data_IF_454190277151
#
_entry.id   IF_454190277151
#
_cell.length_a   1.000
_cell.length_b   1.000
_cell.length_c   1.000
_cell.angle_alpha   90.00
_cell.angle_beta   90.00
_cell.angle_gamma   90.00
#
_symmetry.space_group_name_H-M   'P 1'
#
loop_
_entity.id
_entity.type
_entity.pdbx_description
1 polymer ?
#
# COMPACT_ATOMS: atom_id res chain seq x y z
N UNK A 1 -1.28 7.09 5.66
CA UNK A 1 -1.44 6.09 5.20
C UNK A 1 -0.77 4.73 5.23
N UNK A 2 -1.16 3.79 4.86
CA UNK A 2 0.03 2.26 5.02
C UNK A 2 -0.32 1.71 3.68
N UNK A 3 0.93 1.33 3.39
CA UNK A 3 0.88 0.54 1.87
C UNK A 3 2.22 -0.88 2.27
N UNK A 4 1.77 -1.86 1.48
CA UNK A 4 2.43 -3.35 1.12
C UNK A 4 2.78 -2.94 -0.20
N UNK A 5 4.04 -2.81 -0.35
CA UNK A 5 4.61 -2.64 -1.63
C UNK A 5 5.06 -4.51 -2.07
N UNK A 6 4.88 -4.94 -3.17
CA UNK A 6 5.66 -6.56 -3.09
C UNK A 6 6.03 -6.16 -4.53
N UNK A 7 7.90 -6.20 -4.75
CA UNK A 7 8.45 -6.02 -5.46
C UNK A 7 9.35 -7.41 -6.12
N UNK A 8 9.23 -7.48 -7.52
CA UNK A 8 10.01 -8.62 -7.73
C UNK A 8 11.00 -8.45 -8.02
N UNK A 9 12.00 -9.39 -7.54
CA UNK A 9 13.61 -9.03 -7.81
C UNK A 9 14.67 -10.40 -8.80
N UNK A 10 13.94 -11.53 -8.62
CA UNK A 10 14.05 -12.37 -9.87
C UNK A 10 14.33 -12.33 -10.86
N UNK A 11 15.79 -12.61 -11.59
CA UNK A 11 16.05 -12.52 -12.61
C UNK A 11 16.52 -13.40 -13.49
N UNK A 12 15.85 -14.30 -12.96
CA UNK A 12 16.60 -16.41 -13.78
C UNK A 12 14.84 -16.58 -14.64
N UNK A 13 13.98 -15.82 -14.77
CA UNK A 13 13.28 -16.13 -15.90
C UNK A 13 13.70 -16.23 -17.09
N UNK A 14 13.57 -17.41 -17.76
CA UNK A 14 14.30 -17.58 -19.29
C UNK A 14 14.12 -17.25 -20.59
N UNK A 15 12.77 -15.96 -20.11
CA UNK A 15 12.50 -14.87 -21.08
C UNK A 15 11.07 -14.73 -21.17
N UNK A 16 10.72 -14.11 -22.35
CA UNK A 16 8.80 -13.62 -22.76
C UNK A 16 8.19 -14.91 -22.44
N UNK A 17 7.32 -14.64 -21.72
CA UNK A 17 5.95 -15.60 -21.88
C UNK A 17 6.35 -16.60 -20.75
N UNK A 18 7.33 -16.62 -19.97
CA UNK A 18 7.59 -16.99 -18.88
C UNK A 18 7.34 -16.70 -17.49
N UNK A 19 6.30 -15.53 -16.93
CA UNK A 19 6.29 -14.74 -15.72
C UNK A 19 5.58 -15.29 -14.80
N UNK A 20 5.78 -15.20 -13.90
CA UNK A 20 5.55 -16.16 -12.50
C UNK A 20 4.34 -15.15 -11.94
N UNK A 21 3.58 -15.64 -11.11
CA UNK A 21 2.11 -14.65 -10.75
C UNK A 21 2.72 -14.19 -8.84
N UNK A 22 2.52 -13.29 -8.50
CA UNK A 22 3.14 -13.30 -7.20
C UNK A 22 1.16 -12.17 -6.54
N UNK A 23 1.03 -12.93 -5.53
CA UNK A 23 -0.80 -12.85 -4.82
C UNK A 23 -0.44 -12.54 -3.37
N UNK A 24 -1.40 -11.20 -3.05
CA UNK A 24 -1.33 -10.62 -1.63
C UNK A 24 -2.91 -10.81 -1.10
N UNK A 25 -3.09 -11.21 -0.16
CA UNK A 25 -4.66 -10.80 0.91
C UNK A 25 -4.01 -10.64 2.17
N UNK A 26 -4.45 -9.79 2.55
CA UNK A 26 -4.54 -8.64 3.31
C UNK A 26 -5.37 -9.27 4.59
N UNK A 27 -5.42 -9.44 6.33
CA UNK A 27 -5.97 -9.86 7.48
C UNK A 27 -5.76 -8.59 8.22
N UNK A 28 -6.86 -7.96 8.31
CA UNK A 28 -6.90 -6.81 9.17
C UNK A 28 -7.69 -7.03 10.06
N UNK A 29 -8.22 -7.98 10.63
CA UNK A 29 -9.46 -7.96 11.68
C UNK A 29 -8.89 -7.47 13.23
N UNK A 30 -7.58 -7.25 13.52
CA UNK A 30 -7.16 -7.04 14.94
C UNK A 30 -6.84 -5.34 14.75
N UNK A 31 -7.04 -4.56 13.39
CA UNK A 31 -6.55 -3.11 13.21
C UNK A 31 -7.66 -2.47 13.44
N UNK A 32 -7.89 -1.52 14.45
CA UNK A 32 -8.48 -0.40 14.56
C UNK A 32 -9.04 0.26 13.33
N UNK A 33 -10.55 0.53 13.37
CA UNK A 33 -11.12 1.06 11.85
C UNK A 33 -11.45 -0.33 11.29
N UNK A 34 -11.71 -1.69 11.37
CA UNK A 34 -11.89 -2.89 10.86
C UNK A 34 -13.16 -2.69 11.05
N UNK A 35 -13.90 -3.31 12.23
CA UNK A 35 -15.01 -3.40 12.33
C UNK A 35 -16.01 -2.41 12.26
N UNK A 36 -15.64 -1.44 12.26
CA UNK A 36 -16.36 -0.40 11.86
C UNK A 36 -16.44 0.19 10.26
N UNK A 37 -15.84 -0.71 9.15
CA UNK A 37 -15.54 -0.37 8.04
C UNK A 37 -14.41 0.87 7.39
N UNK A 38 -13.98 1.46 8.35
CA UNK A 38 -12.85 2.19 7.74
C UNK A 38 -11.63 1.69 6.72
N UNK A 39 -11.00 0.40 7.23
CA UNK A 39 -10.41 0.27 6.89
C UNK A 39 -10.52 -1.71 6.51
N UNK A 40 -10.63 -1.93 5.37
CA UNK A 40 -10.88 -3.17 4.97
C UNK A 40 -9.92 -3.81 4.18
N UNK A 41 -10.05 -5.69 3.96
CA UNK A 41 -9.02 -6.45 3.29
C UNK A 41 -9.57 -5.80 2.18
N UNK A 42 -8.20 -6.16 1.40
CA UNK A 42 -7.92 -6.03 0.15
C UNK A 42 -6.99 -7.16 -0.62
N UNK A 43 -7.31 -7.18 -1.37
CA UNK A 43 -6.32 -8.65 -2.50
C UNK A 43 -5.92 -8.28 -3.67
N UNK A 44 -4.86 -8.35 -4.24
CA UNK A 44 -3.69 -8.09 -5.28
C UNK A 44 -3.23 -9.01 -5.97
N UNK A 45 -3.01 -9.00 -6.72
CA UNK A 45 -2.00 -9.62 -7.91
C UNK A 45 -1.37 -8.92 -8.37
N UNK A 46 -0.01 -9.46 -9.19
CA UNK A 46 0.94 -8.48 -10.38
C UNK A 46 1.60 -9.99 -10.83
N UNK A 47 2.22 -9.79 -11.92
CA UNK A 47 3.27 -10.20 -12.38
C UNK A 47 4.49 -10.13 -12.41
N UNK A 48 5.68 -11.28 -12.04
CA UNK A 48 7.26 -10.81 -12.19
C UNK A 48 7.58 -11.55 -13.18
N UNK A 49 8.41 -10.83 -14.06
CA UNK A 49 9.40 -10.89 -15.65
C UNK A 49 10.50 -10.21 -15.18
N UNK A 50 11.12 -10.89 -15.17
CA UNK A 50 12.95 -10.46 -15.15
C UNK A 50 12.70 -9.95 -13.84
N UNK A 51 12.64 -10.02 -13.13
CA UNK A 51 12.95 -8.67 -12.16
C UNK A 51 12.53 -7.89 -11.96
N UNK A 52 11.46 -7.89 -12.56
CA UNK A 52 10.28 -6.23 -12.87
C UNK A 52 9.07 -6.91 -12.38
N UNK A 53 8.16 -5.80 -12.10
CA UNK A 53 6.68 -6.21 -11.55
C UNK A 53 6.47 -6.26 -10.08
N UNK A 54 5.31 -6.98 -9.77
CA UNK A 54 4.81 -7.34 -8.42
C UNK A 54 3.37 -6.34 -8.44
N UNK A 55 3.42 -5.68 -6.97
CA UNK A 55 2.57 -4.94 -7.11
C UNK A 55 1.95 -4.54 -5.80
N UNK A 56 1.03 -3.02 -5.39
CA UNK A 56 0.84 -2.18 -3.87
C UNK A 56 -0.20 -2.17 -4.05
N UNK A 57 -0.80 -2.55 -2.49
CA UNK A 57 -1.75 -1.94 -1.59
C UNK A 57 -1.62 -1.02 -0.41
N UNK A 58 -2.47 -0.46 -0.67
CA UNK A 58 -2.64 0.88 -0.09
C UNK A 58 -4.13 1.21 1.00
N UNK A 59 -4.06 1.64 1.97
CA UNK A 59 -4.56 1.84 3.43
C UNK A 59 -4.64 3.23 3.96
N UNK A 60 -5.67 4.08 3.29
CA UNK A 60 -5.90 5.23 3.65
C UNK A 60 -6.52 5.51 5.24
N UNK A 61 -5.78 5.61 6.49
CA UNK A 61 -6.05 5.02 7.84
C UNK A 61 -6.98 6.65 7.89
N UNK A 62 -6.34 7.66 7.69
CA UNK A 62 -6.73 9.08 8.08
C UNK A 62 -7.70 9.77 6.57
N UNK A 63 -8.01 11.06 6.63
CA UNK A 63 -8.99 11.74 5.43
C UNK A 63 -8.32 11.23 4.48
N UNK A 64 -8.27 11.15 3.16
CA UNK A 64 -7.58 10.81 1.76
C UNK A 64 -6.84 12.73 1.55
N UNK A 65 -5.69 12.11 1.94
CA UNK A 65 -4.85 13.67 2.00
C UNK A 65 -3.81 13.19 0.85
N UNK A 66 -4.05 14.06 -0.24
CA UNK A 66 -2.86 14.16 -1.38
C UNK A 66 -1.49 14.52 -1.12
N UNK A 67 -0.72 15.23 0.27
CA UNK A 67 0.60 15.47 0.31
C UNK A 67 0.97 17.10 0.17
N UNK A 68 -0.13 18.04 -0.29
CA UNK A 68 -0.17 19.23 -0.63
C UNK A 68 -0.96 20.01 0.28
N UNK A 69 -0.81 21.23 0.59
CA UNK A 69 -1.43 22.27 1.20
C UNK A 69 -2.80 22.96 0.55
N UNK A 70 -3.50 22.97 1.23
CA UNK A 70 -4.84 23.46 0.58
C UNK A 70 -5.09 24.87 1.92
N UNK A 71 -6.18 25.92 0.91
CA UNK A 71 -7.08 26.44 1.85
C UNK A 71 -8.18 25.75 2.32
N UNK A 72 -9.13 26.44 3.72
CA UNK A 72 -10.51 25.86 3.25
C UNK A 72 -10.98 26.91 4.52
N UNK A 73 -12.04 27.31 4.33
CA UNK A 73 -12.90 28.69 5.12
C UNK A 73 -13.77 27.45 6.08
N UNK A 74 -12.90 26.88 7.29
CA UNK A 74 -13.14 26.15 8.56
C UNK A 74 -12.71 27.03 9.99
N UNK A 75 -13.43 26.48 10.89
CA UNK A 75 -12.44 26.62 12.35
C UNK A 75 -11.21 26.21 12.83
N UNK A 76 -10.22 26.75 13.30
CA UNK A 76 -9.47 25.24 13.41
C UNK A 76 -9.85 24.06 14.28
N UNK A 77 -10.76 23.76 14.85
CA UNK A 77 -11.45 23.00 15.72
C UNK A 77 -12.36 22.04 14.99
N UNK A 78 -12.48 22.68 13.58
CA UNK A 78 -13.29 22.26 12.29
C UNK A 78 -12.33 21.28 12.03
N UNK A 79 -11.33 21.44 11.79
CA UNK A 79 -10.09 20.88 10.65
C UNK A 79 -9.30 20.49 11.85
N UNK A 80 -9.40 20.41 12.93
CA UNK A 80 -8.52 19.06 14.02
C UNK A 80 -9.16 18.03 13.73
N UNK A 81 -10.48 18.28 13.83
CA UNK A 81 -11.93 17.20 14.31
C UNK A 81 -11.47 16.04 12.83
N UNK A 82 -11.55 17.15 11.89
CA UNK A 82 -11.36 16.34 10.45
C UNK A 82 -10.27 15.67 10.01
N UNK A 83 -9.30 15.63 10.85
CA UNK A 83 -8.08 15.57 10.18
C UNK A 83 -7.52 14.45 11.01
N UNK A 84 -8.24 14.39 12.65
CA UNK A 84 -7.61 13.78 13.40
C UNK A 84 -7.41 11.94 13.39
N UNK A 85 -6.69 11.24 13.60
CA UNK A 85 -6.78 9.92 13.28
C UNK A 85 -7.42 9.14 13.89
N UNK A 86 -8.33 9.19 14.98
CA UNK A 86 -9.19 9.10 15.57
C UNK A 86 -8.86 7.45 16.28
N UNK A 87 -7.37 7.34 16.54
CA UNK A 87 -7.35 6.15 16.46
C UNK A 87 -7.23 4.88 15.91
N UNK A 88 -7.40 4.94 14.87
CA UNK A 88 -7.37 3.82 13.35
C UNK A 88 -5.97 3.60 13.36
N UNK A 89 -6.44 1.94 12.58
CA UNK A 89 -4.38 1.93 12.03
C UNK A 89 -3.88 0.96 12.95
N UNK A 90 -4.58 1.20 14.80
CA UNK A 90 -3.56 0.71 15.63
C UNK A 90 -3.99 -0.51 15.52
N UNK A 91 -2.99 -1.76 15.23
CA UNK A 91 -3.06 -3.10 15.62
C UNK A 91 -2.27 -3.93 14.53
N UNK A 92 -2.31 -5.28 14.58
CA UNK A 92 -1.59 -5.91 13.97
C UNK A 92 -2.05 -6.28 12.73
N UNK A 93 -1.10 -5.46 11.43
CA UNK A 93 -1.17 -5.52 10.26
C UNK A 93 -0.50 -6.84 9.40
N UNK A 94 -1.50 -7.78 8.60
CA UNK A 94 -0.71 -8.34 8.04
C UNK A 94 -1.63 -9.13 6.89
N UNK A 95 -0.72 -9.94 6.00
CA UNK A 95 -0.88 -10.21 4.73
C UNK A 95 -0.23 -11.72 4.34
N UNK A 96 -0.96 -12.58 3.97
CA UNK A 96 -0.84 -13.22 3.26
C UNK A 96 0.08 -13.42 1.83
N UNK A 97 1.42 -13.98 1.38
CA UNK A 97 2.02 -13.63 0.10
C UNK A 97 2.05 -14.87 -0.46
N UNK A 98 1.79 -15.19 -1.74
CA UNK A 98 1.89 -16.66 -2.67
C UNK A 98 2.38 -15.97 -3.84
N UNK A 99 3.36 -16.86 -4.26
CA UNK A 99 3.78 -17.03 -5.66
C UNK A 99 3.22 -18.67 -6.28
N UNK A 100 3.40 -18.22 -7.92
CA UNK A 100 3.04 -19.50 -8.47
C UNK A 100 4.13 -19.08 -9.48
N UNK A 101 5.09 -20.09 -9.24
CA UNK A 101 6.26 -20.11 -10.36
C UNK A 101 5.78 -20.84 -11.67
N UNK A 102 6.09 -20.16 -12.65
CA UNK A 102 5.83 -20.91 -14.07
C UNK A 102 7.41 -21.57 -14.72
N UNK A 103 7.54 -22.60 -14.74
CA UNK A 103 8.86 -23.19 -14.52
C UNK A 103 8.83 -23.51 -16.74
N UNK A 104 9.51 -23.22 -17.16
CA UNK A 104 10.01 -23.92 -18.40
C UNK A 104 10.18 -24.92 -18.90
N UNK A 105 9.40 -26.41 -19.05
CA UNK A 105 10.14 -27.47 -19.37
C UNK A 105 10.97 -27.41 -20.85
N UNK A 106 12.07 -27.70 -20.07
CA UNK A 106 13.83 -27.52 -20.58
C UNK A 106 14.28 -28.68 -20.93
N UNK A 107 14.81 -29.29 -21.93
CA UNK A 107 15.41 -30.36 -22.40
C UNK A 107 16.60 -29.66 -22.17
N UNK A 108 17.65 -30.34 -21.07
CA UNK A 108 18.72 -29.49 -20.63
C UNK A 108 18.68 -29.16 -19.20
N UNK A 109 17.42 -29.21 -18.79
CA UNK A 109 17.92 -29.34 -17.00
C UNK A 109 18.04 -27.68 -16.92
N UNK A 110 17.48 -26.29 -17.30
CA UNK A 110 16.98 -25.14 -17.00
C UNK A 110 15.46 -25.22 -16.25
N UNK A 111 15.68 -24.92 -15.17
CA UNK A 111 13.98 -24.30 -14.89
C UNK A 111 14.36 -23.71 -13.94
N UNK A 112 13.25 -22.46 -14.00
CA UNK A 112 12.98 -21.61 -13.18
C UNK A 112 12.22 -22.34 -11.83
N UNK A 113 12.79 -22.31 -10.93
CA UNK A 113 12.64 -22.98 -9.39
C UNK A 113 11.89 -21.91 -8.34
N UNK A 114 11.85 -20.89 -8.45
CA UNK A 114 12.23 -20.16 -7.63
C UNK A 114 11.61 -18.43 -7.80
N UNK A 115 11.25 -17.54 -7.17
CA UNK A 115 10.47 -16.20 -7.27
C UNK A 115 11.55 -15.25 -6.02
N UNK A 116 12.34 -14.75 -6.33
CA UNK A 116 12.52 -13.64 -5.07
C UNK A 116 12.45 -12.37 -5.24
N UNK A 117 11.43 -11.79 -4.26
CA UNK A 117 11.16 -10.83 -3.99
C UNK A 117 10.63 -9.38 -2.55
N UNK A 118 10.83 -8.64 -3.01
CA UNK A 118 10.97 -7.77 -1.74
C UNK A 118 9.10 -7.50 -0.80
N UNK A 119 8.97 -7.53 0.30
CA UNK A 119 8.11 -7.42 0.99
C UNK A 119 7.73 -6.13 1.80
N UNK A 120 7.58 -4.78 1.53
CA UNK A 120 8.21 -3.47 1.99
C UNK A 120 6.48 -3.27 2.80
N UNK A 121 6.30 -3.07 4.26
CA UNK A 121 5.50 -2.32 4.70
C UNK A 121 5.95 -0.90 4.86
N UNK A 122 5.12 0.21 4.61
CA UNK A 122 5.45 1.60 4.38
C UNK A 122 4.25 2.20 5.02
N UNK A 123 4.26 2.79 6.53
CA UNK A 123 3.77 4.01 6.71
C UNK A 123 4.03 5.25 6.47
N UNK A 124 3.11 6.10 6.13
CA UNK A 124 3.32 7.16 5.58
C UNK A 124 2.02 8.31 6.36
N UNK A 125 2.96 9.41 7.74
CA UNK A 125 2.26 10.02 8.21
C UNK A 125 2.46 11.44 7.96
N UNK A 126 1.36 12.25 8.47
CA UNK A 126 1.62 13.89 7.80
C UNK A 126 1.24 14.15 9.43
N UNK A 127 2.14 15.67 9.57
CA UNK A 127 1.88 16.47 10.54
C UNK A 127 0.76 17.79 9.85
N UNK A 128 -0.30 17.84 11.19
CA UNK A 128 -1.26 18.71 10.62
C UNK A 128 -0.60 20.23 11.27
N UNK A 129 -0.65 21.29 9.93
CA UNK A 129 -0.03 22.55 10.33
C UNK A 129 -1.32 23.32 9.98
N UNK A 130 -1.40 24.03 10.79
CA UNK A 130 -2.81 25.04 10.71
C UNK A 130 -1.85 26.69 10.68
N UNK A 131 -2.34 27.23 9.40
CA UNK A 131 -2.15 28.29 9.36
C UNK A 131 -3.33 29.39 9.07
N UNK A 132 -3.05 30.58 9.61
CA UNK A 132 -4.40 31.25 9.21
C UNK A 132 -3.78 32.63 8.48
N UNK A 133 -4.73 32.19 7.22
CA UNK A 133 -4.84 33.00 6.19
C UNK A 133 -5.20 34.37 6.92
N UNK A 134 -4.45 35.68 6.86
CA UNK A 134 -4.61 37.27 7.25
C UNK A 134 -5.56 37.73 5.89
N UNK A 135 -7.14 37.17 5.87
CA UNK A 135 -7.37 38.24 4.72
C UNK A 135 -7.67 39.63 5.53
N UNK A 136 -6.91 40.09 4.68
CA UNK A 136 -6.79 41.83 4.27
C UNK A 136 -7.87 42.22 4.87
N UNK A 137 -7.71 43.34 5.53
CA UNK A 137 -9.69 44.41 6.22
C UNK A 137 -10.09 44.71 4.78
N UNK A 138 -11.08 43.93 4.40
CA UNK A 138 -12.47 44.79 3.38
C UNK A 138 -13.15 45.95 3.74
N UNK A 139 -12.78 46.93 3.12
CA UNK A 139 -13.17 48.21 3.07
C UNK A 139 -14.10 47.95 2.25
#
# INVERSE_FOLDING_TARGET
FIELVIQCNDNDDPGPGFSDSVEGVSDLLDVEGYSSGHIQDQDAEGTCMGGNGGFTMRWDVTTNYTGESFSIASSQKTIYETWNDNGFGIGVWSATISAEINSAPVVGGFVDSDEDFDIIWRMITYELVIEESVVGPTE
#
